data_IF_662563138315
#
_entry.id   IF_662563138315
#
_cell.length_a   1.000
_cell.length_b   1.000
_cell.length_c   1.000
_cell.angle_alpha   90.00
_cell.angle_beta   90.00
_cell.angle_gamma   90.00
#
_symmetry.space_group_name_H-M   'P 1'
#
loop_
_entity.id
_entity.type
_entity.pdbx_description
1 polymer ?
#
# COMPACT_ATOMS: atom_id res chain seq x y z
N UNK A 1 8.78 23.65 -2.50
CA UNK A 1 8.07 22.67 -2.50
C UNK A 1 8.17 21.16 -2.49
N UNK A 2 9.24 20.95 -2.73
CA UNK A 2 9.68 19.19 -2.18
C UNK A 2 9.99 19.01 -1.14
N UNK A 3 10.97 20.16 -0.11
CA UNK A 3 10.70 20.09 1.07
C UNK A 3 9.99 20.07 1.93
N UNK A 4 8.60 20.58 1.53
CA UNK A 4 7.47 20.69 2.38
C UNK A 4 6.46 18.93 1.75
N UNK A 5 6.84 18.35 0.70
CA UNK A 5 6.41 17.27 0.72
C UNK A 5 7.20 16.29 1.20
N UNK A 6 8.41 16.16 1.39
CA UNK A 6 9.48 15.52 1.84
C UNK A 6 9.26 15.23 3.45
N UNK A 7 8.30 16.54 4.00
CA UNK A 7 8.32 16.87 5.38
C UNK A 7 7.20 15.59 5.77
N UNK A 8 6.02 16.23 5.04
CA UNK A 8 4.68 15.48 5.18
C UNK A 8 4.94 14.32 5.33
N UNK A 9 5.56 13.68 4.42
CA UNK A 9 6.11 11.76 3.84
C UNK A 9 7.06 11.62 5.38
N UNK A 10 7.85 12.16 5.72
CA UNK A 10 8.46 11.70 7.25
C UNK A 10 7.77 12.10 8.26
N UNK A 11 6.67 12.93 8.10
CA UNK A 11 6.13 12.86 9.38
C UNK A 11 5.17 11.39 9.54
N UNK A 12 4.77 10.86 8.53
CA UNK A 12 3.48 10.23 8.15
C UNK A 12 4.49 8.67 8.58
N UNK A 13 5.80 8.44 8.08
CA UNK A 13 6.52 7.49 8.42
C UNK A 13 6.88 7.40 9.71
N UNK A 14 6.81 8.22 10.74
CA UNK A 14 7.16 8.55 12.30
C UNK A 14 5.61 7.95 12.83
N UNK A 15 4.69 7.94 12.11
CA UNK A 15 3.80 7.45 12.59
C UNK A 15 2.38 8.64 12.82
N UNK A 16 3.05 9.33 12.55
CA UNK A 16 2.01 10.70 12.54
C UNK A 16 1.20 10.82 11.04
N UNK A 17 -0.07 10.12 11.31
CA UNK A 17 -0.84 9.65 9.74
C UNK A 17 -1.71 10.97 9.51
N UNK A 18 -1.80 11.87 10.23
CA UNK A 18 -2.72 13.09 9.69
C UNK A 18 -1.70 14.61 9.94
N UNK A 19 -0.93 14.66 9.45
CA UNK A 19 -0.06 15.45 10.22
C UNK A 19 -0.87 17.17 9.67
N UNK A 20 -0.98 18.34 10.37
CA UNK A 20 -1.23 19.20 10.09
C UNK A 20 -0.13 20.23 9.94
N UNK A 21 -0.88 21.42 9.03
CA UNK A 21 0.29 22.27 7.91
C UNK A 21 1.10 23.01 9.18
N UNK A 22 0.78 23.57 10.03
CA UNK A 22 1.70 23.81 11.49
C UNK A 22 2.71 22.70 11.73
N UNK A 23 2.44 21.51 11.43
CA UNK A 23 3.80 20.33 12.12
C UNK A 23 4.52 19.71 10.42
N UNK A 24 3.95 19.72 9.62
CA UNK A 24 4.65 20.24 8.20
C UNK A 24 5.27 21.30 8.03
N UNK A 25 5.49 22.82 8.35
CA UNK A 25 5.79 23.41 8.49
C UNK A 25 7.12 23.53 9.71
N UNK A 26 6.92 23.33 10.54
CA UNK A 26 7.99 22.79 11.57
C UNK A 26 8.73 22.45 11.05
N UNK A 27 8.29 20.96 10.56
CA UNK A 27 9.45 19.99 10.45
C UNK A 27 10.29 20.40 9.24
N UNK A 28 9.42 20.90 8.28
CA UNK A 28 10.22 21.74 7.35
C UNK A 28 11.31 22.96 7.17
N UNK A 29 11.09 23.42 7.97
CA UNK A 29 11.56 24.66 8.72
C UNK A 29 11.37 25.78 8.30
N UNK A 30 9.93 25.96 7.84
CA UNK A 30 9.52 26.95 6.96
C UNK A 30 8.48 27.38 7.76
N UNK A 31 7.95 28.88 7.43
CA UNK A 31 6.91 29.75 8.15
C UNK A 31 5.53 29.00 7.05
N UNK A 32 4.57 28.61 7.99
CA UNK A 32 3.55 28.05 7.61
C UNK A 32 2.46 28.99 6.08
N UNK A 33 3.22 30.30 6.22
CA UNK A 33 2.61 31.20 4.89
C UNK A 33 3.41 30.54 3.99
N UNK A 34 4.56 30.05 3.75
CA UNK A 34 5.32 29.35 2.64
C UNK A 34 4.57 27.94 2.47
N UNK A 35 4.16 27.51 3.17
CA UNK A 35 3.48 26.57 2.40
C UNK A 35 2.22 26.60 1.71
N UNK A 36 1.46 27.33 2.71
CA UNK A 36 0.25 27.88 1.52
C UNK A 36 0.74 28.53 0.35
N UNK A 37 2.01 29.94 -0.12
CA UNK A 37 2.40 29.79 -1.22
C UNK A 37 2.27 28.31 -2.40
N UNK A 38 2.79 27.62 -1.60
CA UNK A 38 3.20 26.36 -2.90
C UNK A 38 2.04 25.11 -3.08
N UNK A 39 1.25 25.59 -2.05
CA UNK A 39 -0.18 24.76 -2.17
C UNK A 39 -1.45 25.00 -1.75
N UNK A 40 -2.00 25.04 -2.39
CA UNK A 40 -4.09 25.90 -1.83
C UNK A 40 -4.25 25.31 -0.24
N UNK A 41 -4.57 23.90 -0.09
CA UNK A 41 -4.80 23.65 1.10
C UNK A 41 -3.88 22.28 1.31
N UNK A 42 -4.23 21.73 2.60
CA UNK A 42 -3.23 20.17 2.87
C UNK A 42 -3.99 19.09 2.15
N UNK A 43 -4.69 19.63 0.90
CA UNK A 43 -5.08 18.24 0.49
C UNK A 43 -4.25 17.87 -0.73
N UNK A 44 -4.19 19.22 -1.59
CA UNK A 44 -3.31 19.31 -2.52
C UNK A 44 -1.58 18.96 -2.11
N UNK A 45 -1.32 18.93 -0.85
CA UNK A 45 0.31 18.62 -0.53
C UNK A 45 -0.02 17.18 -0.23
N UNK A 46 -1.09 16.59 0.12
CA UNK A 46 -1.22 14.95 0.58
C UNK A 46 -1.22 14.17 -0.69
N UNK A 47 -2.37 14.88 -1.72
CA UNK A 47 -2.05 14.23 -3.56
C UNK A 47 -0.83 14.24 -3.97
N UNK A 48 -0.38 14.97 -3.96
CA UNK A 48 1.21 15.21 -4.59
C UNK A 48 2.22 14.38 -3.71
N UNK A 49 1.83 14.10 -2.47
CA UNK A 49 2.64 13.11 -1.50
C UNK A 49 2.60 11.60 -1.92
N UNK A 50 0.80 11.17 -2.19
CA UNK A 50 0.26 10.28 -2.59
C UNK A 50 1.05 9.25 -4.04
N UNK A 51 1.47 10.51 -4.48
CA UNK A 51 1.61 10.31 -6.15
C UNK A 51 3.37 9.96 -6.05
N UNK A 52 4.01 10.63 -5.17
CA UNK A 52 5.51 10.50 -4.99
C UNK A 52 5.29 9.43 -4.47
N UNK A 53 4.48 9.14 -3.52
CA UNK A 53 4.59 7.25 -2.64
C UNK A 53 4.59 6.22 -3.82
N UNK A 54 3.66 6.32 -4.39
CA UNK A 54 3.32 5.29 -5.30
C UNK A 54 4.21 5.49 -6.55
N UNK A 55 4.73 6.12 -6.59
CA UNK A 55 5.96 5.70 -7.94
C UNK A 55 6.80 5.61 -6.98
N UNK A 56 7.64 5.79 -6.46
CA UNK A 56 8.73 5.06 -5.09
C UNK A 56 8.42 3.51 -4.90
N UNK A 57 7.31 3.17 -4.48
CA UNK A 57 6.82 2.38 -3.93
C UNK A 57 6.84 1.42 -4.45
N UNK A 58 5.98 1.85 -6.03
CA UNK A 58 5.44 0.68 -7.01
C UNK A 58 6.67 -0.82 -7.13
N UNK A 59 7.86 -0.63 -6.61
CA UNK A 59 8.63 -1.22 -7.00
C UNK A 59 9.12 -2.82 -6.23
N UNK A 60 8.43 -1.98 -5.16
CA UNK A 60 8.35 -3.16 -3.85
C UNK A 60 7.59 -4.16 -3.86
N UNK A 61 6.31 -4.27 -4.92
CA UNK A 61 5.65 -5.10 -5.21
C UNK A 61 5.64 -5.91 -6.53
N UNK A 62 6.54 -5.41 -6.99
CA UNK A 62 7.08 -6.26 -8.77
C UNK A 62 8.56 -6.87 -8.39
N UNK A 63 9.21 -6.85 -7.21
CA UNK A 63 10.61 -7.18 -7.51
C UNK A 63 10.43 -8.77 -7.07
N UNK A 64 11.31 -9.63 -7.18
CA UNK A 64 11.33 -10.90 -7.25
C UNK A 64 11.23 -12.04 -7.92
N UNK A 65 11.67 -12.81 -7.94
CA UNK A 65 11.72 -14.64 -8.98
C UNK A 65 10.09 -14.58 -9.26
N UNK A 66 9.75 -14.77 -10.12
CA UNK A 66 8.70 -15.35 -10.80
C UNK A 66 8.44 -16.53 -11.52
N UNK A 67 9.54 -17.37 -11.51
CA UNK A 67 10.07 -18.14 -11.68
C UNK A 67 9.59 -19.59 -11.10
N UNK A 68 9.57 -20.75 -11.44
CA UNK A 68 8.83 -22.09 -10.16
C UNK A 68 7.53 -22.46 -10.41
N UNK A 69 7.22 -23.58 -9.51
CA UNK A 69 6.13 -24.15 -9.19
C UNK A 69 5.18 -22.57 -8.76
N UNK A 70 3.68 -23.31 -9.50
CA UNK A 70 2.99 -22.29 -8.54
C UNK A 70 2.79 -21.96 -7.04
N UNK A 71 3.40 -22.89 -6.32
CA UNK A 71 3.43 -22.89 -4.72
C UNK A 71 4.81 -21.80 -4.87
N UNK A 72 5.72 -21.93 -5.29
CA UNK A 72 6.65 -21.10 -5.09
C UNK A 72 6.14 -19.77 -5.50
N UNK A 73 6.00 -19.64 -6.41
CA UNK A 73 5.35 -18.45 -7.18
C UNK A 73 4.28 -17.67 -5.46
N UNK A 74 3.59 -18.22 -5.27
CA UNK A 74 2.28 -17.70 -4.33
C UNK A 74 3.40 -17.13 -3.08
N UNK A 75 4.22 -18.11 -2.73
CA UNK A 75 5.12 -17.71 -1.05
C UNK A 75 5.80 -16.66 -1.47
N UNK A 76 6.86 -16.14 -2.73
CA UNK A 76 7.46 -15.14 -3.23
C UNK A 76 6.64 -14.04 -3.13
N UNK A 77 5.53 -14.07 -3.97
CA UNK A 77 4.27 -13.11 -3.88
C UNK A 77 3.90 -12.64 -2.92
N UNK A 78 3.62 -13.35 -1.73
CA UNK A 78 3.18 -12.67 -0.86
C UNK A 78 4.64 -12.49 0.19
N UNK A 79 5.77 -13.03 0.47
CA UNK A 79 6.94 -12.65 0.80
C UNK A 79 7.11 -10.96 0.11
N UNK A 80 6.77 -10.89 -0.74
CA UNK A 80 7.23 -9.28 -1.53
C UNK A 80 6.36 -8.90 -1.23
N UNK A 81 5.17 -8.94 -0.95
CA UNK A 81 3.55 -7.58 -0.53
C UNK A 81 3.84 -8.09 0.93
N UNK A 82 4.30 -8.83 1.86
CA UNK A 82 4.30 -8.34 3.23
C UNK A 82 6.08 -7.64 3.38
N UNK A 83 6.97 -7.42 2.68
CA UNK A 83 8.18 -6.84 2.71
C UNK A 83 7.31 -5.15 2.70
N UNK A 84 6.66 -5.09 1.25
CA UNK A 84 6.46 -3.95 0.62
C UNK A 84 5.20 -3.35 1.89
N UNK A 85 4.19 -3.95 2.13
CA UNK A 85 3.34 -3.52 3.50
C UNK A 85 3.95 -2.90 4.59
N UNK A 86 5.29 -3.68 5.28
CA UNK A 86 5.42 -3.50 6.26
C UNK A 86 6.35 -2.21 6.03
N UNK A 87 7.09 -1.99 5.02
CA UNK A 87 7.48 -0.51 4.05
C UNK A 87 6.71 0.71 4.11
N UNK A 88 5.54 0.09 3.55
CA UNK A 88 4.61 1.77 3.46
C UNK A 88 3.35 1.38 4.02
N UNK A 89 3.70 0.85 5.68
CA UNK A 89 1.93 0.44 6.30
C UNK A 89 1.46 2.12 6.73
N UNK A 90 2.20 2.63 7.05
CA UNK A 90 2.25 4.05 7.96
C UNK A 90 1.48 5.01 6.41
N UNK A 91 2.12 4.82 5.32
CA UNK A 91 1.65 5.34 4.30
C UNK A 91 -0.08 5.04 3.59
N UNK A 92 -0.17 4.02 3.84
CA UNK A 92 -1.11 3.34 3.17
C UNK A 92 -2.35 3.64 4.35
N UNK A 93 -2.55 3.36 5.69
CA UNK A 93 -2.62 4.29 6.87
C UNK A 93 -3.48 5.55 6.74
N UNK A 94 -2.27 6.22 6.52
CA UNK A 94 -2.56 8.05 6.16
C UNK A 94 -3.69 8.21 5.01
N UNK A 95 -3.20 7.45 4.14
CA UNK A 95 -4.14 7.16 3.00
C UNK A 95 -5.62 7.15 3.34
N UNK A 96 -5.64 5.86 3.96
CA UNK A 96 -6.85 5.52 4.54
C UNK A 96 -7.78 5.86 5.22
N UNK A 97 -7.11 6.87 6.06
CA UNK A 97 -7.83 8.42 7.21
C UNK A 97 -8.23 9.67 6.00
N UNK A 98 -7.60 9.56 5.06
CA UNK A 98 -8.26 10.69 4.45
C UNK A 98 -9.07 10.56 3.27
N UNK A 99 -9.08 9.18 2.62
CA UNK A 99 -9.92 9.04 1.04
C UNK A 99 -11.31 9.20 1.81
N UNK A 100 -11.77 9.25 2.57
CA UNK A 100 -13.16 9.10 2.63
C UNK A 100 -13.73 10.95 2.51
N UNK A 101 -13.13 11.96 2.39
CA UNK A 101 -13.65 12.84 2.15
C UNK A 101 -12.68 13.82 0.94
N UNK A 102 -12.31 12.92 0.78
CA UNK A 102 -11.55 13.10 -1.16
C UNK A 102 -11.74 12.31 -1.88
N UNK A 103 -12.66 12.89 -2.91
CA UNK A 103 -12.66 12.14 -4.25
C UNK A 103 -11.05 11.93 -5.22
N UNK A 104 -10.55 12.77 -5.60
CA UNK A 104 -8.87 12.33 -5.71
C UNK A 104 -8.38 11.41 -5.58
N UNK A 105 -8.27 11.22 -4.04
CA UNK A 105 -7.80 10.04 -3.21
C UNK A 105 -8.61 8.69 -2.89
N UNK A 106 -9.69 8.83 -3.33
CA UNK A 106 -10.49 7.60 -3.50
C UNK A 106 -10.31 6.88 -5.04
N UNK A 107 -10.41 8.13 -6.00
CA UNK A 107 -9.81 7.58 -7.42
C UNK A 107 -8.73 6.98 -7.50
N UNK A 108 -7.43 7.58 -6.93
CA UNK A 108 -5.64 7.56 -6.40
C UNK A 108 -5.65 5.88 -6.22
N UNK A 109 -6.74 5.81 -5.16
CA UNK A 109 -6.15 4.51 -4.19
C UNK A 109 -7.03 3.47 -5.31
N UNK A 110 -8.19 3.66 -6.20
CA UNK A 110 -8.80 2.64 -7.17
C UNK A 110 -7.87 2.09 -7.85
N UNK A 111 -7.26 2.98 -8.75
CA UNK A 111 -6.58 3.10 -9.66
C UNK A 111 -5.10 2.19 -9.09
N UNK A 112 -4.81 2.62 -7.91
CA UNK A 112 -3.67 1.19 -7.57
C UNK A 112 -3.87 -0.04 -6.79
N UNK A 113 -5.29 0.02 -6.54
CA UNK A 113 -5.70 -1.28 -6.47
C UNK A 113 -5.72 -2.34 -7.41
N UNK A 114 -5.84 -1.39 -8.67
CA UNK A 114 -6.40 -2.10 -9.74
C UNK A 114 -4.77 -2.61 -10.52
N UNK A 115 -3.97 -1.85 -10.20
CA UNK A 115 -2.58 -2.20 -10.62
C UNK A 115 -1.60 -3.14 -9.30
N UNK A 116 -1.86 -3.24 -8.48
CA UNK A 116 -1.97 -4.29 -7.49
C UNK A 116 -2.15 -5.44 -8.26
N UNK A 117 -3.75 -5.80 -8.47
CA UNK A 117 -4.59 -6.57 -9.43
C UNK A 117 -3.70 -7.33 -10.71
N UNK A 118 -3.23 -6.60 -11.58
CA UNK A 118 -2.71 -6.73 -12.56
C UNK A 118 -1.03 -7.27 -12.25
N UNK A 119 -0.37 -6.97 -10.93
CA UNK A 119 0.44 -7.44 -10.87
C UNK A 119 0.93 -8.53 -9.87
N UNK A 120 -0.07 -9.09 -9.32
CA UNK A 120 -0.75 -10.23 -8.86
C UNK A 120 -0.86 -11.55 -10.11
N UNK A 121 -1.55 -11.14 -11.33
CA UNK A 121 -1.80 -12.23 -12.32
C UNK A 121 0.07 -12.27 -13.10
N UNK A 122 0.24 -11.52 -12.82
CA UNK A 122 1.61 -11.25 -13.76
C UNK A 122 2.43 -12.50 -12.41
N UNK A 123 2.00 -12.53 -11.23
CA UNK A 123 2.81 -13.58 -10.51
C UNK A 123 2.22 -14.91 -10.41
N UNK A 124 0.84 -14.94 -10.68
CA UNK A 124 0.30 -15.94 -10.72
C UNK A 124 -0.80 -16.04 -11.97
N UNK A 125 0.20 -16.33 -12.98
CA UNK A 125 -1.03 -16.34 -14.50
C UNK A 125 -2.53 -17.35 -14.32
N UNK A 126 -2.18 -18.55 -13.46
CA UNK A 126 -3.48 -19.75 -12.88
C UNK A 126 -4.72 -18.54 -12.51
N UNK A 127 -4.43 -17.39 -12.22
CA UNK A 127 -5.14 -16.65 -11.72
C UNK A 127 -6.41 -16.24 -12.97
N UNK A 128 -6.18 -16.21 -14.63
CA UNK A 128 -7.10 -16.09 -15.46
C UNK A 128 -8.31 -17.03 -15.57
N UNK A 129 -7.93 -18.65 -15.20
CA UNK A 129 -8.45 -19.79 -15.42
C UNK A 129 -9.67 -19.95 -13.87
N UNK A 130 -9.63 -18.93 -13.07
CA UNK A 130 -10.55 -19.10 -11.77
C UNK A 130 -11.59 -18.29 -12.32
N UNK A 131 -12.57 -18.66 -10.80
CA UNK A 131 -14.19 -18.20 -11.83
C UNK A 131 -13.84 -16.40 -10.84
N UNK A 132 -15.25 -15.69 -11.23
CA UNK A 132 -14.64 -14.28 -10.69
C UNK A 132 -14.72 -14.25 -9.20
N UNK A 133 -15.65 -14.72 -8.51
CA UNK A 133 -15.43 -15.14 -7.11
C UNK A 133 -14.47 -15.64 -6.38
N UNK A 134 -13.77 -16.59 -7.25
CA UNK A 134 -12.40 -17.24 -6.58
C UNK A 134 -11.09 -15.71 -6.58
N UNK A 135 -11.54 -15.45 -7.74
CA UNK A 135 -10.28 -13.79 -8.36
C UNK A 135 -10.43 -12.66 -7.21
N UNK A 136 -12.20 -12.69 -7.05
CA UNK A 136 -12.03 -11.62 -5.98
C UNK A 136 -11.81 -11.63 -4.25
N UNK A 137 -11.86 -13.54 -4.06
CA UNK A 137 -11.28 -13.91 -2.67
C UNK A 137 -9.91 -13.58 -2.59
N UNK A 138 -8.99 -14.22 -4.05
CA UNK A 138 -7.64 -13.66 -4.15
C UNK A 138 -7.18 -12.49 -3.81
N UNK A 139 -7.69 -11.82 -4.55
CA UNK A 139 -7.42 -10.20 -4.71
C UNK A 139 -7.88 -9.76 -3.31
N UNK A 140 -8.57 -10.07 -2.12
CA UNK A 140 -9.36 -9.59 -1.22
C UNK A 140 -8.25 -9.99 -0.22
N UNK A 141 -7.35 -11.44 0.00
CA UNK A 141 -6.48 -12.27 0.85
C UNK A 141 -4.59 -11.45 0.95
N UNK A 142 -4.63 -11.68 -0.75
CA UNK A 142 -3.66 -10.36 -0.73
C UNK A 142 -3.45 -8.98 -0.49
N UNK A 143 -4.75 -8.45 0.01
CA UNK A 143 -4.87 -6.86 0.06
C UNK A 143 -4.01 -6.16 1.76
N UNK A 144 -3.17 -5.38 1.54
CA UNK A 144 -3.08 -4.78 3.02
C UNK A 144 -4.11 -4.92 4.37
N UNK A 145 -5.48 -5.00 4.16
CA UNK A 145 -6.52 -5.20 4.78
C UNK A 145 -6.47 -6.47 5.56
N UNK A 146 -6.01 -7.60 4.89
CA UNK A 146 -5.64 -9.18 5.44
C UNK A 146 -4.36 -8.69 5.97
N UNK A 147 -3.30 -8.47 5.63
CA UNK A 147 -2.27 -8.49 5.89
C UNK A 147 -2.11 -7.29 6.94
N UNK A 148 -2.62 -6.42 7.75
CA UNK A 148 -3.22 -5.51 8.59
C UNK A 148 -3.81 -6.19 10.02
N UNK A 149 -4.70 -6.65 9.72
CA UNK A 149 -5.56 -7.52 10.38
C UNK A 149 -4.70 -8.52 11.00
N UNK A 150 -3.76 -9.41 10.23
CA UNK A 150 -2.87 -10.78 10.92
C UNK A 150 -2.09 -9.98 11.94
N UNK A 151 -1.35 -8.72 11.14
CA UNK A 151 -0.39 -8.12 12.00
C UNK A 151 -0.57 -7.39 13.36
N UNK A 152 -1.40 -7.00 12.83
CA UNK A 152 -1.64 -5.77 14.30
C UNK A 152 -2.98 -5.61 15.05
N UNK A 153 -4.41 -6.58 14.54
CA UNK A 153 -5.54 -7.12 15.30
C UNK A 153 -4.99 -7.68 16.01
N UNK A 154 -4.75 -9.55 14.97
CA UNK A 154 -4.14 -10.20 15.94
C UNK A 154 -3.11 -10.80 16.49
N UNK A 155 -2.01 -9.94 16.25
CA UNK A 155 -1.07 -9.91 16.71
C UNK A 155 0.21 -11.30 16.25
N UNK A 156 -0.19 -11.56 15.44
CA UNK A 156 0.69 -12.64 14.82
C UNK A 156 2.01 -11.90 13.97
N UNK A 157 3.12 -13.34 14.33
CA UNK A 157 4.67 -12.72 13.71
C UNK A 157 4.40 -13.02 12.22
N UNK A 158 5.61 -12.01 11.62
CA UNK A 158 5.61 -12.23 10.47
C UNK A 158 5.75 -13.46 9.24
N UNK A 159 6.00 -14.11 9.71
CA UNK A 159 6.69 -15.80 9.61
C UNK A 159 4.72 -16.08 9.05
N UNK A 160 4.57 -16.57 10.46
CA UNK A 160 3.36 -16.89 10.58
C UNK A 160 2.30 -16.39 9.44
N UNK A 161 2.00 -15.17 9.60
CA UNK A 161 1.29 -14.33 8.74
C UNK A 161 1.72 -14.67 7.06
N UNK A 162 2.42 -15.07 6.99
CA UNK A 162 2.64 -15.52 5.64
C UNK A 162 2.30 -16.95 5.03
N UNK A 163 2.79 -17.62 5.81
CA UNK A 163 2.27 -19.49 6.10
C UNK A 163 0.66 -19.05 6.28
N UNK A 164 -0.09 -18.46 7.09
CA UNK A 164 -2.09 -17.77 6.60
C UNK A 164 -2.16 -17.81 5.42
N UNK A 165 -1.26 -16.73 4.98
CA UNK A 165 -1.87 -15.87 3.54
C UNK A 165 -1.75 -16.95 2.86
N UNK A 166 -0.50 -17.58 2.48
CA UNK A 166 -0.01 -18.89 1.47
C UNK A 166 -1.11 -20.00 1.00
N UNK A 167 -1.57 -20.62 2.93
CA UNK A 167 -2.47 -21.51 2.73
C UNK A 167 -3.79 -21.14 2.21
N UNK A 168 -4.05 -20.13 2.45
CA UNK A 168 -5.65 -19.53 1.69
C UNK A 168 -5.79 -19.18 0.36
N UNK A 169 -4.66 -18.59 -0.51
CA UNK A 169 -4.49 -18.48 -1.70
C UNK A 169 -3.87 -19.73 -2.33
N UNK A 170 -3.47 -21.33 -1.98
CA UNK A 170 -3.50 -22.37 -1.85
C UNK A 170 -4.65 -23.09 -2.34
N UNK A 171 -5.55 -22.63 -1.43
CA UNK A 171 -6.85 -23.54 -1.34
C UNK A 171 -7.68 -22.89 -1.93
N UNK A 172 -7.40 -21.98 -2.74
CA UNK A 172 -8.36 -21.28 -3.28
C UNK A 172 -7.95 -21.70 -5.26
N UNK A 173 -6.70 -21.64 -5.34
CA UNK A 173 -6.23 -21.64 -6.79
C UNK A 173 -5.77 -23.33 -7.14
N UNK A 174 -5.50 -24.24 -6.27
CA UNK A 174 -5.52 -25.66 -6.31
C UNK A 174 -7.10 -26.33 -6.56
N UNK A 175 -7.91 -25.92 -6.79
CA UNK A 175 -9.19 -26.39 -6.62
C UNK A 175 -10.15 -25.96 -7.87
#
# INVERSE_FOLDING_TARGET
>A
RQLIIESMLELIKQGNLVPTAQQVADHANVGIRSVFRHFEDMESIFETASELCHREYRGLFIRGDRSGTMQERILHATECHADAYETISNMILSGAARRWNSEVLQKSYLDYQRQLRRDLNEWLPELVSLSESKRQAVDSIASFEIWHRLRKIQGLGKAESIEIIVEMLEALIDR
#
